data_IF_854276012726
#
_entry.id   IF_854276012726
#
_cell.length_a   1.000
_cell.length_b   1.000
_cell.length_c   1.000
_cell.angle_alpha   90.00
_cell.angle_beta   90.00
_cell.angle_gamma   90.00
#
_symmetry.space_group_name_H-M   'P 1'
#
loop_
_entity.id
_entity.type
_entity.pdbx_description
1 polymer ?
#
# COMPACT_ATOMS: atom_id res chain seq x y z
N UNK A 1 1.87 30.22 -26.18
CA UNK A 1 2.78 29.20 -26.60
C UNK A 1 2.06 27.85 -26.65
N UNK A 2 2.36 27.21 -26.80
CA UNK A 2 3.16 25.22 -26.61
C UNK A 2 1.79 24.46 -27.22
N UNK A 3 1.35 24.71 -28.61
CA UNK A 3 0.50 22.92 -29.18
C UNK A 3 1.83 22.45 -30.21
N UNK A 4 2.66 23.48 -31.09
CA UNK A 4 3.37 22.56 -31.86
C UNK A 4 4.72 21.58 -31.44
N UNK A 5 4.18 21.49 -30.22
CA UNK A 5 5.76 20.80 -29.47
C UNK A 5 5.56 19.29 -29.85
N UNK A 6 3.77 18.75 -29.37
CA UNK A 6 3.38 17.33 -29.32
C UNK A 6 3.88 16.63 -30.29
N UNK A 7 4.03 17.32 -31.94
CA UNK A 7 4.29 16.55 -32.87
C UNK A 7 5.86 15.95 -33.12
N UNK A 8 6.42 16.25 -32.56
CA UNK A 8 8.29 15.79 -32.33
C UNK A 8 8.42 14.84 -32.05
N UNK A 9 8.83 13.77 -32.98
CA UNK A 9 9.58 12.69 -32.24
C UNK A 9 10.57 12.81 -31.20
N UNK A 10 11.11 13.38 -31.36
CA UNK A 10 12.32 13.58 -30.00
C UNK A 10 11.51 14.32 -28.73
N UNK A 11 10.54 15.07 -28.43
CA UNK A 11 10.02 15.48 -27.29
C UNK A 11 9.22 13.89 -26.84
N UNK A 12 8.56 13.36 -27.72
CA UNK A 12 7.88 11.83 -27.40
C UNK A 12 8.59 11.24 -26.27
N UNK A 13 10.13 11.30 -26.93
CA UNK A 13 10.88 9.87 -26.20
C UNK A 13 11.00 10.61 -24.74
N UNK A 14 11.41 11.72 -24.84
CA UNK A 14 11.83 12.39 -23.67
C UNK A 14 10.76 12.47 -22.49
N UNK A 15 9.41 12.91 -22.65
CA UNK A 15 8.63 12.67 -22.04
C UNK A 15 8.29 11.39 -21.70
N UNK A 16 8.47 10.27 -22.95
CA UNK A 16 8.44 8.75 -22.17
C UNK A 16 9.23 8.40 -21.06
N UNK A 17 9.90 8.52 -21.47
CA UNK A 17 11.31 8.54 -20.15
C UNK A 17 11.12 9.10 -18.75
N UNK A 18 10.87 10.57 -19.07
CA UNK A 18 10.55 11.26 -17.53
C UNK A 18 9.39 10.55 -16.75
N UNK A 19 8.04 10.39 -17.69
CA UNK A 19 6.75 9.44 -17.47
C UNK A 19 7.90 7.62 -16.77
N UNK A 20 8.56 7.23 -17.24
CA UNK A 20 9.19 5.65 -16.81
C UNK A 20 9.69 6.26 -16.24
N UNK A 21 10.56 7.37 -15.30
CA UNK A 21 11.22 7.64 -14.23
C UNK A 21 10.41 7.99 -13.26
N UNK A 22 9.23 8.84 -13.09
CA UNK A 22 8.35 8.84 -12.53
C UNK A 22 7.60 8.20 -11.70
N UNK A 23 7.38 6.91 -13.23
CA UNK A 23 7.11 5.66 -12.67
C UNK A 23 7.55 4.94 -11.91
N UNK A 24 8.54 4.60 -12.08
CA UNK A 24 9.93 3.92 -11.06
C UNK A 24 10.42 4.39 -10.07
N UNK A 25 10.26 5.47 -10.03
CA UNK A 25 10.56 6.26 -8.54
C UNK A 25 8.99 6.42 -7.40
N UNK A 26 7.71 6.65 -8.25
CA UNK A 26 6.31 6.43 -7.29
C UNK A 26 6.08 5.38 -6.71
N UNK A 27 6.76 3.93 -7.97
CA UNK A 27 6.45 2.51 -7.26
C UNK A 27 7.47 2.27 -5.98
N UNK A 28 9.09 2.73 -5.92
CA UNK A 28 9.72 2.25 -5.09
C UNK A 28 9.42 3.46 -3.70
N UNK A 29 8.90 4.61 -4.16
CA UNK A 29 8.75 5.49 -3.02
C UNK A 29 7.59 4.92 -2.25
N UNK A 30 6.14 4.58 -3.02
CA UNK A 30 5.34 3.90 -2.01
C UNK A 30 5.43 2.73 -1.48
N UNK A 31 6.69 1.85 -2.21
CA UNK A 31 7.46 0.42 -1.37
C UNK A 31 7.81 0.97 -0.04
N UNK A 32 8.38 1.88 -0.32
CA UNK A 32 9.47 2.48 0.95
C UNK A 32 8.56 2.72 2.18
N UNK A 33 7.53 3.59 1.68
CA UNK A 33 6.33 3.82 3.00
C UNK A 33 5.59 2.82 3.29
N UNK A 34 5.54 1.82 2.38
CA UNK A 34 4.70 0.50 3.14
C UNK A 34 5.57 0.03 4.30
N UNK A 35 7.05 -0.13 3.79
CA UNK A 35 7.87 -0.51 4.75
C UNK A 35 7.98 0.04 5.85
N UNK A 36 8.14 1.45 5.75
CA UNK A 36 8.12 1.89 6.86
C UNK A 36 6.74 1.83 7.88
N UNK A 37 5.71 1.33 7.37
CA UNK A 37 4.51 1.72 8.27
C UNK A 37 4.05 2.51 8.71
N UNK A 38 4.15 3.59 7.67
CA UNK A 38 3.66 4.89 8.50
C UNK A 38 1.93 5.12 7.95
N UNK A 39 1.43 4.84 9.16
CA UNK A 39 -0.33 4.59 9.44
C UNK A 39 -0.86 5.90 8.58
N UNK A 40 -0.34 6.96 8.59
CA UNK A 40 -1.04 8.47 7.81
C UNK A 40 -0.85 7.88 5.97
N UNK A 41 -0.05 7.16 5.76
CA UNK A 41 0.08 7.11 4.07
C UNK A 41 -0.70 5.93 3.92
N UNK A 42 -0.73 5.06 5.10
CA UNK A 42 -2.09 3.78 4.67
C UNK A 42 -3.30 4.38 4.34
N UNK A 43 -3.72 5.02 5.47
CA UNK A 43 -5.07 5.86 5.78
C UNK A 43 -5.24 6.64 4.93
N UNK A 44 -4.41 7.52 4.28
CA UNK A 44 -4.87 9.15 3.28
C UNK A 44 -4.32 8.73 1.29
N UNK A 45 -3.98 7.19 1.42
CA UNK A 45 -3.63 7.12 -0.24
C UNK A 45 -4.10 6.03 -0.41
N UNK A 46 -3.24 4.65 0.88
CA UNK A 46 -4.00 3.11 0.43
C UNK A 46 -5.60 2.63 0.61
N UNK A 47 -5.73 3.18 1.96
CA UNK A 47 -7.27 3.13 2.40
C UNK A 47 -8.62 3.58 0.98
N UNK A 48 -8.60 4.87 0.70
CA UNK A 48 -9.62 5.53 -0.58
C UNK A 48 -9.36 4.72 -1.42
N UNK A 49 -7.66 4.10 -2.32
CA UNK A 49 -7.70 3.01 -3.08
C UNK A 49 -8.68 1.88 -3.01
N UNK A 50 -8.21 1.81 -2.11
CA UNK A 50 -9.19 0.21 -1.91
C UNK A 50 -10.54 -0.02 -1.86
N UNK A 51 -10.60 1.30 -1.46
CA UNK A 51 -12.70 1.49 -1.25
C UNK A 51 -13.19 1.82 -2.22
N UNK A 52 -12.37 1.59 -3.31
CA UNK A 52 -12.68 1.98 -4.63
C UNK A 52 -12.77 1.02 -5.56
N UNK A 53 -12.19 -0.03 -5.07
CA UNK A 53 -12.36 -1.67 -5.33
C UNK A 53 -13.30 -1.99 -5.08
N UNK A 54 -13.85 -3.28 -6.10
CA UNK A 54 -15.19 -4.34 -5.52
C UNK A 54 -14.29 -4.86 -4.36
N UNK A 55 -14.99 -5.24 -3.14
CA UNK A 55 -14.50 -5.71 -2.12
C UNK A 55 -14.04 -7.01 -2.51
N UNK A 56 -14.61 -8.19 -3.11
CA UNK A 56 -14.25 -9.05 -3.57
C UNK A 56 -12.31 -8.93 -4.13
N UNK A 57 -12.41 -8.40 -4.68
CA UNK A 57 -11.10 -7.99 -5.77
C UNK A 57 -9.99 -7.68 -4.42
N UNK A 58 -10.28 -6.37 -3.40
CA UNK A 58 -9.93 -6.14 -2.75
C UNK A 58 -9.09 -7.59 -1.20
N UNK A 59 -10.31 -8.17 -1.50
CA UNK A 59 -10.37 -9.19 -0.23
C UNK A 59 -8.93 -9.94 -1.35
N UNK A 60 -9.15 -10.62 -2.62
CA UNK A 60 -8.28 -11.54 -2.94
C UNK A 60 -6.53 -10.71 -3.17
N UNK A 61 -6.22 -9.26 -3.58
CA UNK A 61 -5.19 -8.61 -3.01
C UNK A 61 -4.91 -8.95 -2.07
N UNK A 62 -5.83 -8.93 -0.71
CA UNK A 62 -5.09 -8.89 0.93
C UNK A 62 -4.57 -10.11 0.76
N UNK A 63 -5.24 -11.27 0.38
CA UNK A 63 -4.43 -13.01 0.91
C UNK A 63 -3.42 -13.45 0.04
N UNK A 64 -3.32 -12.69 -1.60
CA UNK A 64 -1.82 -12.40 -1.65
C UNK A 64 -0.58 -11.85 -1.31
N UNK A 65 -1.67 -10.88 -1.02
CA UNK A 65 -0.43 -9.53 0.16
C UNK A 65 0.30 -10.33 1.22
N UNK A 66 -0.81 -10.77 1.71
CA UNK A 66 -0.36 -11.70 3.22
C UNK A 66 0.13 -13.36 2.58
N UNK A 67 -0.31 -13.80 1.77
CA UNK A 67 1.03 -14.64 1.38
C UNK A 67 2.42 -14.82 0.89
N UNK A 68 2.78 -13.75 0.18
CA UNK A 68 3.86 -12.99 -0.07
C UNK A 68 4.65 -12.02 1.02
N UNK A 69 4.21 -12.13 2.36
CA UNK A 69 4.41 -11.86 3.37
C UNK A 69 4.50 -10.12 3.34
N UNK A 70 3.43 -9.49 2.41
CA UNK A 70 3.81 -8.51 2.52
C UNK A 70 2.68 -7.40 3.89
N UNK A 71 2.62 -8.37 3.97
CA UNK A 71 1.65 -7.83 5.35
C UNK A 71 2.61 -7.83 6.47
N UNK A 72 2.55 -6.60 6.83
CA UNK A 72 3.77 -6.70 8.12
C UNK A 72 2.94 -7.23 9.53
N UNK A 73 3.66 -8.00 10.25
CA UNK A 73 3.34 -8.90 11.44
C UNK A 73 2.99 -7.41 12.19
N UNK A 74 2.18 -7.38 13.10
CA UNK A 74 1.84 -5.62 13.62
C UNK A 74 2.67 -6.39 15.28
N UNK A 75 3.82 -5.98 15.46
CA UNK A 75 4.33 -6.09 16.74
C UNK A 75 3.30 -4.75 17.57
N UNK A 76 2.35 -5.19 18.11
CA UNK A 76 1.51 -4.61 19.00
C UNK A 76 2.04 -4.61 20.09
N UNK A 77 2.33 -3.99 20.87
CA UNK A 77 3.44 -3.74 22.47
C UNK A 77 2.33 -4.00 23.08
N UNK A 78 1.95 -5.43 23.50
CA UNK A 78 1.04 -6.35 24.14
C UNK A 78 0.45 -5.40 25.55
N UNK A 79 -0.16 -4.68 25.81
CA UNK A 79 -0.31 -4.26 27.34
C UNK A 79 -0.72 -4.96 27.81
N UNK A 80 -0.52 -5.89 29.03
CA UNK A 80 -0.94 -6.72 30.12
C UNK A 80 -2.23 -6.54 30.18
N UNK A 81 -3.13 -5.40 30.49
CA UNK A 81 -4.37 -5.05 30.40
C UNK A 81 -5.16 -5.66 29.57
N UNK A 82 -5.14 -6.49 28.00
CA UNK A 82 -5.85 -6.51 26.99
C UNK A 82 -5.90 -8.49 27.54
N UNK A 83 -6.09 -8.91 28.46
CA UNK A 83 -5.70 -9.96 28.39
C UNK A 83 -7.52 -10.45 29.16
N UNK A 84 -8.44 -10.83 27.55
CA UNK A 84 -9.85 -11.57 28.32
C UNK A 84 -9.17 -13.28 27.96
N UNK A 85 -9.76 -14.10 29.16
CA UNK A 85 -9.42 -15.50 29.14
C UNK A 85 -10.93 -15.66 28.63
N UNK A 86 -10.98 -16.49 27.71
CA UNK A 86 -12.92 -16.96 27.26
C UNK A 86 -11.99 -19.02 26.82
N UNK A 87 -13.05 -19.04 28.05
CA UNK A 87 -12.66 -20.95 28.10
C UNK A 87 -11.54 -21.40 28.12
N UNK A 88 -10.66 -21.12 29.12
CA UNK A 88 -8.97 -21.38 29.26
C UNK A 88 -8.51 -21.50 28.40
N UNK A 89 -8.62 -20.96 27.12
CA UNK A 89 -7.22 -20.30 26.34
C UNK A 89 -7.21 -19.11 26.16
N UNK A 90 -5.83 -18.76 26.71
CA UNK A 90 -5.05 -17.43 26.43
C UNK A 90 -5.30 -16.62 25.20
N UNK A 91 -6.06 -16.03 24.92
CA UNK A 91 -6.23 -15.64 23.74
C UNK A 91 -6.12 -13.98 23.83
N UNK A 92 -4.55 -13.63 22.94
CA UNK A 92 -4.38 -12.18 23.05
C UNK A 92 -4.79 -11.22 22.33
N UNK A 93 -5.78 -11.49 21.55
CA UNK A 93 -7.13 -10.37 20.87
C UNK A 93 -8.68 -10.92 20.71
N UNK A 94 -9.48 -9.98 21.77
CA UNK A 94 -11.00 -10.56 21.39
C UNK A 94 -11.19 -11.57 20.56
N UNK A 95 -12.16 -12.97 21.36
CA UNK A 95 -12.97 -13.90 20.96
C UNK A 95 -14.10 -13.01 20.53
#
# INVERSE_FOLDING_TARGET
MSAKYLGNPTFRKRLLDVVNLAVGGGIAFVGINIYMKNEKFYDSYIMPLFHKLDPETAHQVAIAAAKYNLVPTTSIKQSNILVSVIKGQECPRLC
#
